data_IF_648431202573
#
_entry.id   IF_648431202573
#
_cell.length_a   1.000
_cell.length_b   1.000
_cell.length_c   1.000
_cell.angle_alpha   90.00
_cell.angle_beta   90.00
_cell.angle_gamma   90.00
#
_symmetry.space_group_name_H-M   'P 1'
#
loop_
_entity.id
_entity.type
_entity.pdbx_description
1 polymer ?
#
# COMPACT_ATOMS: atom_id res chain seq x y z
N UNK A 1 16.26 -4.81 -2.72
CA UNK A 1 15.31 -4.27 -3.05
C UNK A 1 14.98 -3.89 -4.06
N UNK A 2 15.08 -2.49 -4.54
CA UNK A 2 14.44 -2.29 -6.02
C UNK A 2 14.10 -3.01 -6.89
N UNK A 3 15.56 -3.89 -7.30
CA UNK A 3 15.35 -5.02 -8.45
C UNK A 3 14.43 -5.52 -8.32
N UNK A 4 14.75 -6.54 -6.61
CA UNK A 4 14.24 -7.58 -6.18
C UNK A 4 12.41 -7.60 -5.97
N UNK A 5 12.15 -6.13 -6.08
CA UNK A 5 10.64 -6.13 -6.31
C UNK A 5 10.26 -4.99 -7.20
N UNK A 6 11.03 -4.89 -8.54
CA UNK A 6 10.61 -4.11 -10.17
C UNK A 6 9.65 -4.35 -10.04
N UNK A 7 9.18 -5.91 -10.80
CA UNK A 7 7.95 -6.47 -11.09
C UNK A 7 6.92 -6.54 -10.72
N UNK A 8 6.72 -6.54 -8.93
CA UNK A 8 5.56 -5.99 -8.15
C UNK A 8 5.01 -4.90 -8.54
N UNK A 9 6.00 -3.77 -8.11
CA UNK A 9 5.71 -2.63 -7.80
C UNK A 9 5.09 -2.18 -9.38
N UNK A 10 5.49 -2.13 -10.14
CA UNK A 10 5.02 -2.50 -11.97
C UNK A 10 3.37 -2.79 -12.15
N UNK A 11 3.30 -4.12 -11.42
CA UNK A 11 1.99 -4.57 -11.67
C UNK A 11 1.26 -3.98 -10.65
N UNK A 12 1.19 -3.52 -9.12
CA UNK A 12 0.66 -3.39 -8.97
C UNK A 12 0.03 -1.63 -9.33
N UNK A 13 0.87 -0.69 -9.44
CA UNK A 13 0.93 0.21 -10.54
C UNK A 13 -0.36 0.65 -11.46
N UNK A 14 -0.14 -0.48 -12.31
CA UNK A 14 -1.06 -1.04 -13.49
C UNK A 14 -2.23 -1.47 -13.05
N UNK A 15 -2.49 -2.61 -11.83
CA UNK A 15 -3.22 -2.75 -11.43
C UNK A 15 -4.23 -1.58 -10.90
N UNK A 16 -3.87 -0.54 -10.02
CA UNK A 16 -4.39 0.16 -9.67
C UNK A 16 -4.91 1.42 -9.81
N UNK A 17 -4.11 1.47 -11.33
CA UNK A 17 -4.73 2.62 -12.30
C UNK A 17 -6.05 1.86 -13.15
N UNK A 18 -5.98 0.58 -13.48
CA UNK A 18 -6.80 -0.26 -14.26
C UNK A 18 -7.97 0.11 -13.08
N UNK A 19 -8.15 -0.68 -11.69
CA UNK A 19 -8.97 -0.77 -11.06
C UNK A 19 -9.33 0.77 -10.22
N UNK A 20 -8.61 1.96 -9.87
CA UNK A 20 -9.04 3.42 -9.78
C UNK A 20 -9.93 4.00 -10.55
N UNK A 21 -9.43 3.96 -11.69
CA UNK A 21 -10.49 4.31 -13.25
C UNK A 21 -10.07 5.85 -13.17
N UNK A 22 -9.67 6.72 -11.84
CA UNK A 22 -9.13 7.96 -12.13
C UNK A 22 -9.87 9.38 -12.50
N UNK A 23 -11.90 8.85 -12.93
CA UNK A 23 -12.48 9.85 -14.10
C UNK A 23 -13.18 10.23 -13.02
N UNK A 24 -13.89 10.15 -11.85
CA UNK A 24 -14.49 10.80 -10.61
C UNK A 24 -14.09 10.57 -9.55
N UNK A 25 -15.16 11.17 -8.33
CA UNK A 25 -15.38 11.32 -7.42
C UNK A 25 -15.37 9.50 -6.67
N UNK A 26 -16.37 8.76 -7.15
CA UNK A 26 -16.29 7.62 -6.51
C UNK A 26 -15.06 6.48 -6.93
N UNK A 27 -14.78 6.77 -8.12
CA UNK A 27 -13.29 6.05 -8.45
C UNK A 27 -12.10 6.73 -7.17
N UNK A 28 -11.73 7.66 -7.27
CA UNK A 28 -10.72 8.32 -6.18
C UNK A 28 -11.46 7.92 -4.50
N UNK A 29 -12.68 7.54 -4.15
CA UNK A 29 -13.14 6.59 -2.88
C UNK A 29 -12.80 5.75 -3.33
N UNK A 30 -12.83 5.29 -4.22
CA UNK A 30 -12.23 3.47 -3.80
C UNK A 30 -10.37 3.16 -4.25
N UNK A 31 -10.36 3.76 -5.22
CA UNK A 31 -8.68 3.83 -4.46
C UNK A 31 -8.21 3.70 -2.94
N UNK A 32 -9.19 4.93 -2.33
CA UNK A 32 -8.91 5.56 -0.89
C UNK A 32 -9.33 4.28 0.19
N UNK A 33 -10.36 3.58 -0.25
CA UNK A 33 -10.82 2.37 0.25
C UNK A 33 -9.56 1.11 0.02
N UNK A 34 -9.45 0.82 -1.23
CA UNK A 34 -8.27 -0.11 -1.19
C UNK A 34 -7.37 -0.30 -0.59
N UNK A 35 -6.60 1.21 -1.03
CA UNK A 35 -5.22 2.06 0.24
C UNK A 35 -5.67 1.90 1.76
N UNK A 36 -6.93 2.13 2.10
CA UNK A 36 -6.85 1.95 3.73
C UNK A 36 -7.22 0.30 4.04
N UNK A 37 -7.75 -0.57 3.29
CA UNK A 37 -8.13 -2.07 3.79
C UNK A 37 -6.92 -2.63 3.65
N UNK A 38 -5.67 -2.42 2.37
CA UNK A 38 -4.06 -3.24 2.72
C UNK A 38 -3.19 -2.47 3.55
N UNK A 39 -3.41 -1.18 3.87
CA UNK A 39 -2.07 -0.81 4.87
C UNK A 39 -2.59 -0.79 6.05
N UNK A 40 -4.13 -1.31 6.65
CA UNK A 40 -4.10 -1.20 8.08
C UNK A 40 -3.60 -2.37 9.22
N UNK A 41 -3.52 -3.76 8.34
CA UNK A 41 -2.70 -4.66 8.50
C UNK A 41 -1.17 -4.63 8.44
N UNK A 42 -0.90 -4.13 7.44
CA UNK A 42 0.90 -3.87 7.33
C UNK A 42 1.08 -2.57 8.32
N UNK A 43 0.73 -1.47 8.78
CA UNK A 43 0.88 -0.67 9.40
C UNK A 43 0.45 -1.51 11.37
N UNK A 44 -0.33 -1.88 11.47
CA UNK A 44 -0.21 -2.67 12.58
C UNK A 44 0.90 -3.98 12.93
N UNK A 45 1.58 -4.30 12.04
CA UNK A 45 2.37 -4.95 11.58
C UNK A 45 3.80 -4.39 12.09
N UNK A 46 3.86 -3.25 11.63
CA UNK A 46 5.11 -2.08 12.05
C UNK A 46 5.07 -1.75 13.00
N UNK A 47 3.90 -1.43 13.37
CA UNK A 47 4.22 -0.82 15.24
C UNK A 47 4.17 -2.12 16.27
N UNK A 48 3.79 -2.89 16.07
CA UNK A 48 3.97 -4.46 17.14
C UNK A 48 5.79 -4.63 16.74
N UNK A 49 6.06 -4.85 15.36
CA UNK A 49 7.58 -5.02 15.18
C UNK A 49 8.47 -4.41 14.86
N UNK A 50 8.79 -3.36 14.67
CA UNK A 50 9.41 -2.28 14.15
C UNK A 50 9.89 -1.82 14.55
N UNK A 51 11.24 -1.50 14.97
CA UNK A 51 11.76 -0.76 15.90
C UNK A 51 12.15 0.65 15.77
N UNK A 52 12.20 1.79 16.40
CA UNK A 52 11.68 2.95 16.64
C UNK A 52 12.12 4.24 15.01
N UNK A 53 12.91 3.77 14.69
CA UNK A 53 13.90 4.34 13.46
C UNK A 53 13.62 3.72 11.79
N UNK A 54 12.43 2.44 11.95
CA UNK A 54 11.65 1.84 11.24
C UNK A 54 10.48 1.93 11.63
N UNK A 55 9.76 3.12 12.08
CA UNK A 55 8.54 3.10 12.36
C UNK A 55 7.59 4.55 11.73
N UNK A 56 7.04 4.15 10.44
CA UNK A 56 6.64 4.95 9.56
C UNK A 56 5.40 5.69 9.90
N UNK A 57 5.19 6.59 9.78
CA UNK A 57 3.81 7.64 10.03
C UNK A 57 2.85 6.28 9.60
N UNK A 58 1.41 6.32 10.69
CA UNK A 58 0.48 6.04 10.29
C UNK A 58 -0.24 6.84 9.48
N UNK A 59 -0.47 6.12 8.05
CA UNK A 59 -1.07 6.76 6.59
C UNK A 59 -2.92 6.57 6.81
N UNK A 60 -2.93 5.30 7.62
CA UNK A 60 -4.49 5.21 7.53
C UNK A 60 -5.50 5.93 8.25
N UNK A 61 -4.86 6.84 9.46
CA UNK A 61 -5.62 7.90 9.68
C UNK A 61 -6.29 9.05 8.66
N UNK A 62 -5.17 9.12 7.73
CA UNK A 62 -5.17 10.45 6.73
C UNK A 62 -6.11 9.78 5.36
N UNK A 63 -6.24 8.65 5.44
CA UNK A 63 -7.23 7.86 4.21
C UNK A 63 -8.94 8.06 5.29
N UNK A 64 -9.04 7.53 5.95
CA UNK A 64 -9.70 7.94 7.25
C UNK A 64 -10.67 9.43 6.84
N UNK A 65 -9.81 10.31 7.26
CA UNK A 65 -9.61 11.66 6.99
C UNK A 65 -10.52 12.01 5.61
N UNK A 66 -9.93 11.60 4.72
CA UNK A 66 -10.33 11.92 2.88
C UNK A 66 -11.90 11.25 2.82
N UNK A 67 -11.86 9.79 3.02
CA UNK A 67 -13.00 9.27 2.78
C UNK A 67 -14.09 10.07 3.53
N UNK A 68 -13.98 10.24 4.62
CA UNK A 68 -14.93 11.41 5.12
C UNK A 68 -15.51 12.52 4.70
N UNK A 69 -14.19 12.74 4.41
CA UNK A 69 -14.97 14.43 4.15
C UNK A 69 -15.47 14.00 2.37
N UNK A 70 -15.28 12.85 2.02
CA UNK A 70 -15.78 12.11 0.45
C UNK A 70 -17.45 11.76 0.70
N UNK A 71 -17.58 11.62 1.92
CA UNK A 71 -18.90 10.77 2.47
C UNK A 71 -19.01 9.47 2.34
N UNK A 72 -17.94 8.84 2.61
CA UNK A 72 -17.93 7.07 2.51
C UNK A 72 -17.40 6.61 3.74
N UNK A 73 -17.71 5.37 3.78
CA UNK A 73 -17.58 4.95 5.21
C UNK A 73 -16.48 4.03 5.09
N UNK A 74 -15.78 4.05 6.19
CA UNK A 74 -14.50 2.76 6.10
C UNK A 74 -14.33 1.49 5.78
N UNK A 75 -14.01 1.13 4.61
CA UNK A 75 -14.06 -0.59 4.60
C UNK A 75 -13.17 -1.23 5.50
N UNK A 76 -14.06 -2.38 6.07
CA UNK A 76 -12.91 -3.11 7.18
C UNK A 76 -11.30 -3.45 6.32
N UNK A 77 -10.39 -3.69 7.52
CA UNK A 77 -9.19 -3.80 7.02
C UNK A 77 -9.18 -5.32 6.32
N UNK A 78 -8.02 -6.08 5.74
CA UNK A 78 -8.09 -7.30 5.62
C UNK A 78 -7.16 -7.81 6.45
N UNK A 79 -8.13 -9.19 6.90
CA UNK A 79 -7.66 -9.88 7.74
C UNK A 79 -6.58 -10.83 7.81
N UNK A 80 -5.92 -10.81 6.85
CA UNK A 80 -4.67 -11.62 6.71
C UNK A 80 -3.49 -10.89 5.96
N UNK A 81 -2.43 -10.88 7.19
CA UNK A 81 -0.90 -10.05 6.52
C UNK A 81 -0.44 -10.67 7.66
N UNK A 82 1.16 -11.48 6.70
CA UNK A 82 1.89 -11.77 7.72
C UNK A 82 3.27 -11.85 6.75
N UNK A 83 3.93 -10.81 7.72
CA UNK A 83 5.68 -11.30 7.13
C UNK A 83 6.18 -12.47 7.60
N UNK A 84 6.59 -13.92 6.45
CA UNK A 84 7.83 -14.64 7.69
C UNK A 84 8.85 -13.89 7.59
N UNK A 85 9.33 -13.53 8.73
CA UNK A 85 10.24 -13.55 9.30
C UNK A 85 11.22 -14.61 10.15
N UNK A 86 11.94 -14.79 10.53
CA UNK A 86 12.78 -15.30 11.77
C UNK A 86 12.89 -14.48 13.16
N UNK A 87 12.41 -15.25 14.41
CA UNK A 87 12.79 -14.85 15.63
C UNK A 87 13.60 -14.10 16.13
N UNK A 88 14.55 -14.12 15.45
CA UNK A 88 15.83 -12.62 15.98
C UNK A 88 15.29 -11.55 15.41
N UNK A 89 15.98 -10.67 16.20
CA UNK A 89 15.79 -9.08 16.32
C UNK A 89 16.57 -8.59 14.90
N UNK A 90 17.35 -9.38 14.39
CA UNK A 90 18.32 -8.39 13.09
C UNK A 90 17.94 -8.51 12.08
N UNK A 91 16.74 -10.06 11.80
CA UNK A 91 16.04 -10.10 10.66
C UNK A 91 14.40 -9.41 10.88
N UNK A 92 14.01 -9.73 11.66
CA UNK A 92 12.78 -8.41 12.48
C UNK A 92 12.98 -7.18 12.11
N UNK A 93 13.90 -6.42 12.25
CA UNK A 93 14.64 -5.57 12.32
C UNK A 93 14.72 -5.28 10.16
N UNK A 94 15.22 -6.01 9.54
CA UNK A 94 15.63 -6.00 8.48
C UNK A 94 13.99 -6.22 7.71
N UNK A 95 13.52 -7.07 7.99
CA UNK A 95 11.93 -7.21 7.83
C UNK A 95 11.01 -6.02 8.13
N UNK A 96 10.99 -5.12 8.97
CA UNK A 96 10.42 -3.84 9.70
C UNK A 96 10.85 -2.65 8.18
N UNK A 97 12.60 -2.83 7.62
CA UNK A 97 12.87 -1.53 6.85
C UNK A 97 12.12 -2.87 5.71
N UNK A 98 12.45 -3.89 5.09
CA UNK A 98 11.81 -3.97 3.78
C UNK A 98 9.83 -3.66 3.70
N UNK A 99 9.10 -4.18 4.89
CA UNK A 99 7.71 -3.24 4.60
C UNK A 99 7.45 -1.55 4.96
N UNK A 100 8.41 -0.87 5.37
CA UNK A 100 8.63 0.44 5.88
C UNK A 100 9.05 0.60 4.50
N UNK A 101 9.85 0.41 3.71
CA UNK A 101 10.22 1.29 2.45
C UNK A 101 9.25 0.74 1.56
N UNK A 102 8.32 -0.08 1.60
CA UNK A 102 6.96 -0.39 0.52
C UNK A 102 6.30 0.77 0.51
N UNK A 103 5.65 1.04 2.08
CA UNK A 103 4.79 2.21 2.38
C UNK A 103 5.18 3.55 2.08
N UNK A 104 6.43 3.52 2.41
CA UNK A 104 6.84 4.95 2.68
C UNK A 104 7.80 5.46 0.65
N UNK A 105 7.82 4.23 -0.42
CA UNK A 105 7.87 4.53 -1.19
C UNK A 105 6.65 5.06 -2.02
N UNK A 106 5.63 4.08 -1.58
CA UNK A 106 4.28 4.48 -2.45
C UNK A 106 3.65 5.94 -2.28
N UNK A 107 4.75 6.50 -1.27
CA UNK A 107 3.89 8.01 -1.10
C UNK A 107 4.67 8.95 -1.98
N UNK A 108 5.48 8.57 -2.97
CA UNK A 108 6.34 9.15 -4.26
C UNK A 108 5.47 9.05 -5.25
N UNK A 109 5.04 8.06 -5.36
CA UNK A 109 3.64 7.89 -6.49
C UNK A 109 2.07 8.30 -6.28
N UNK A 110 1.39 8.56 -4.85
CA UNK A 110 0.95 9.59 -3.99
C UNK A 110 1.27 10.83 -4.71
N UNK A 111 2.62 11.66 -4.43
CA UNK A 111 2.35 12.81 -5.00
C UNK A 111 2.32 13.32 -6.17
N UNK A 112 3.04 12.21 -7.24
CA UNK A 112 2.29 12.59 -8.64
C UNK A 112 1.21 12.23 -8.97
N UNK A 113 0.06 11.47 -8.53
CA UNK A 113 -1.12 11.22 -8.17
C UNK A 113 -1.60 12.43 -7.98
N UNK A 114 -1.59 13.46 -6.77
CA UNK A 114 -2.04 14.74 -6.34
C UNK A 114 -1.61 15.62 -7.54
N UNK A 115 -0.72 15.70 -8.07
CA UNK A 115 -0.08 16.80 -8.99
C UNK A 115 -0.70 16.37 -10.61
N UNK A 116 -1.32 14.95 -11.16
CA UNK A 116 -2.14 14.91 -12.14
C UNK A 116 -3.54 15.37 -11.72
N UNK A 117 -4.18 15.15 -10.34
CA UNK A 117 -5.60 15.87 -9.90
C UNK A 117 -5.30 17.13 -9.94
N UNK A 118 -4.57 17.98 -10.18
CA UNK A 118 -4.38 19.48 -9.40
C UNK A 118 -3.87 19.69 -11.05
N UNK A 119 -3.59 18.96 -12.16
CA UNK A 119 -3.22 19.41 -13.21
C UNK A 119 -4.90 19.47 -14.59
N UNK A 120 -5.33 18.17 -14.10
CA UNK A 120 -6.86 18.16 -15.06
C UNK A 120 -7.48 19.09 -15.00
N UNK A 121 -7.36 20.59 -14.44
CA UNK A 121 -8.77 21.09 -14.55
C UNK A 121 -10.08 21.15 -14.07
N UNK A 122 -10.23 19.64 -13.69
CA UNK A 122 -11.64 19.39 -13.18
C UNK A 122 -11.25 19.41 -11.80
N UNK A 123 -12.89 19.13 -11.26
CA UNK A 123 -13.09 18.90 -10.03
C UNK A 123 -12.26 18.67 -8.90
N UNK A 124 -11.56 17.63 -9.68
CA UNK A 124 -10.76 16.80 -8.96
C UNK A 124 -9.25 17.80 -8.14
N UNK A 125 -9.27 18.95 -8.44
CA UNK A 125 -8.39 19.53 -7.44
C UNK A 125 -9.31 20.23 -6.66
N UNK A 126 -10.27 20.15 -5.79
CA UNK A 126 -11.11 20.58 -4.78
C UNK A 126 -11.41 19.28 -4.16
N UNK A 127 -10.91 17.80 -4.39
CA UNK A 127 -11.14 17.06 -3.68
C UNK A 127 -9.67 16.67 -2.09
N UNK A 128 -10.41 15.82 -1.52
CA UNK A 128 -9.90 15.93 0.07
C UNK A 128 -8.00 14.99 -0.46
N UNK A 129 -7.00 15.19 0.24
CA UNK A 129 -5.97 15.14 -0.78
C UNK A 129 -5.34 14.93 0.68
N UNK A 130 -5.43 14.88 2.06
CA UNK A 130 -4.25 14.36 3.22
C UNK A 130 -3.31 13.44 3.17
N UNK A 131 -4.18 11.94 2.79
CA UNK A 131 -3.16 10.76 2.44
C UNK A 131 -2.19 11.20 1.07
N UNK A 132 -2.69 12.01 0.17
CA UNK A 132 -1.41 12.17 -1.08
C UNK A 132 -0.61 13.26 -1.16
N UNK A 133 -1.25 14.35 -0.06
CA UNK A 133 -0.14 15.10 0.25
C UNK A 133 0.52 15.46 1.48
N UNK A 134 0.88 13.81 1.97
CA UNK A 134 1.09 13.29 3.43
C UNK A 134 2.89 13.88 3.58
N UNK A 135 3.33 15.11 4.08
CA UNK A 135 4.69 15.74 3.95
C UNK A 135 5.37 14.96 5.42
N UNK A 136 4.78 13.87 5.97
CA UNK A 136 5.46 13.14 7.34
C UNK A 136 5.75 11.78 6.71
N UNK A 137 5.22 11.75 5.62
CA UNK A 137 5.55 10.19 5.28
C UNK A 137 7.03 10.24 3.98
N UNK A 138 6.98 11.71 3.96
CA UNK A 138 8.06 12.07 2.63
C UNK A 138 9.31 12.38 3.49
N UNK A 139 9.44 13.12 4.91
CA UNK A 139 10.09 13.41 5.42
C UNK A 139 11.14 12.47 6.11
N UNK A 140 10.05 10.76 6.05
CA UNK A 140 10.49 9.72 6.85
C UNK A 140 10.76 8.80 5.64
N UNK A 141 10.48 8.85 4.51
CA UNK A 141 11.28 8.71 3.23
C UNK A 141 13.04 8.93 2.83
N UNK A 142 13.16 10.19 3.27
CA UNK A 142 14.18 10.71 3.30
C UNK A 142 15.02 10.15 4.57
N UNK A 143 14.70 9.62 5.52
CA UNK A 143 15.47 8.82 6.76
C UNK A 143 15.40 7.98 6.40
N UNK A 144 14.38 6.61 5.91
CA UNK A 144 14.56 5.53 5.53
C UNK A 144 15.69 5.13 4.58
N UNK A 145 15.63 5.84 3.28
CA UNK A 145 16.46 5.89 2.20
C UNK A 145 18.10 5.68 2.75
N UNK A 146 18.51 6.30 3.70
CA UNK A 146 19.97 6.57 4.48
C UNK A 146 20.09 5.07 4.67
N UNK A 147 19.24 4.89 5.81
CA UNK A 147 19.23 3.33 6.59
C UNK A 147 19.01 1.86 5.41
N UNK A 148 19.02 2.41 4.17
CA UNK A 148 18.38 1.33 3.06
C UNK A 148 20.16 1.50 2.09
N UNK A 149 20.52 2.71 2.16
CA UNK A 149 21.86 2.77 1.28
C UNK A 149 22.92 2.30 1.99
N UNK A 150 22.74 1.76 3.64
CA UNK A 150 23.84 1.39 4.14
C UNK A 150 24.81 0.11 3.85
N UNK A 151 25.81 -0.49 4.00
CA UNK A 151 26.22 -1.94 3.78
C UNK A 151 25.22 -2.92 4.76
N UNK A 152 25.10 -3.71 3.97
CA UNK A 152 24.08 -4.49 4.69
C UNK A 152 24.89 -6.24 4.07
N UNK A 153 24.51 -7.22 4.85
CA UNK A 153 25.02 -8.52 4.53
C UNK A 153 23.74 -9.04 3.79
N UNK A 154 24.19 -10.33 3.65
CA UNK A 154 23.38 -11.31 2.13
C UNK A 154 21.91 -11.57 3.28
N UNK A 155 22.10 -11.89 4.26
CA UNK A 155 20.74 -11.94 4.83
C UNK A 155 19.82 -11.12 5.54
N UNK A 156 20.32 -9.71 5.66
CA UNK A 156 19.63 -8.39 5.91
C UNK A 156 18.61 -8.49 4.57
N UNK A 157 19.33 -8.18 3.43
CA UNK A 157 19.30 -8.05 2.31
C UNK A 157 17.90 -8.95 1.75
N UNK A 158 18.45 -10.41 1.95
CA UNK A 158 17.07 -11.49 1.91
C UNK A 158 15.99 -10.79 2.61
N UNK A 159 16.08 -11.23 3.59
CA UNK A 159 14.63 -10.37 4.65
C UNK A 159 13.81 -9.54 4.27
N UNK A 160 14.68 -8.15 4.25
CA UNK A 160 14.00 -7.19 3.72
C UNK A 160 13.47 -7.19 2.47
N UNK A 161 14.32 -7.73 1.43
CA UNK A 161 13.61 -8.37 0.18
C UNK A 161 12.05 -9.12 0.30
N UNK A 162 12.25 -10.19 0.96
CA UNK A 162 10.70 -10.57 1.31
C UNK A 162 10.13 -10.18 2.06
N UNK A 163 10.44 -9.28 3.21
CA UNK A 163 9.48 -8.52 3.88
C UNK A 163 8.57 -7.76 2.70
N UNK A 164 9.19 -7.10 1.87
CA UNK A 164 9.07 -5.93 0.64
C UNK A 164 8.31 -6.79 0.03
N UNK A 165 8.25 -8.31 -0.71
CA UNK A 165 7.80 -8.62 -1.84
C UNK A 165 6.48 -9.19 -1.09
N UNK A 166 6.10 -9.92 0.58
CA UNK A 166 5.16 -9.79 0.82
C UNK A 166 4.01 -8.42 1.31
N UNK A 167 4.50 -7.50 1.40
CA UNK A 167 3.77 -6.36 1.39
C UNK A 167 2.98 -6.45 -0.21
N UNK A 168 3.93 -6.38 -1.01
CA UNK A 168 3.61 -6.13 -2.65
C UNK A 168 2.43 -7.44 -3.00
N UNK A 169 2.69 -8.44 -2.56
CA UNK A 169 2.10 -9.69 -2.82
C UNK A 169 0.09 -9.25 -1.83
N UNK A 170 0.70 -8.92 -0.72
CA UNK A 170 -0.61 -8.33 -0.11
C UNK A 170 -1.65 -7.39 -0.61
N UNK A 171 -0.61 -6.26 -0.92
CA UNK A 171 -1.33 -5.10 -1.83
C UNK A 171 -2.32 -5.69 -2.78
N UNK A 172 -1.50 -6.66 -3.78
CA UNK A 172 -2.17 -7.06 -4.86
C UNK A 172 -3.34 -7.73 -4.73
N UNK A 173 -3.23 -9.21 -3.73
CA UNK A 173 -4.16 -9.77 -3.54
C UNK A 173 -5.84 -8.53 -3.51
N UNK A 174 -5.35 -7.73 -2.62
CA UNK A 174 -6.46 -6.71 -2.09
C UNK A 174 -6.66 -6.02 -3.13
N UNK A 175 -6.40 -5.27 -4.07
CA UNK A 175 -6.52 -5.11 -5.42
C UNK A 175 -7.29 -5.49 -6.68
N UNK A 176 -6.58 -7.12 -6.59
CA UNK A 176 -7.00 -7.76 -7.79
C UNK A 176 -7.91 -8.65 -7.04
N UNK A 177 -9.81 -8.06 -6.88
CA UNK A 177 -10.59 -8.58 -6.53
C UNK A 177 -10.29 -10.56 -7.42
N UNK A 178 -10.43 -11.15 -6.69
CA UNK A 178 -10.81 -12.70 -7.36
C UNK A 178 -11.61 -12.99 -8.25
N UNK A 179 -11.32 -13.04 -9.48
CA UNK A 179 -12.57 -13.44 -10.28
C UNK A 179 -13.25 -14.21 -10.11
N UNK A 180 -14.16 -14.19 -9.53
CA UNK A 180 -15.35 -15.12 -9.34
C UNK A 180 -15.47 -15.71 -10.16
N UNK A 181 -15.42 -17.09 -10.15
CA UNK A 181 -15.39 -18.59 -10.95
C UNK A 181 -16.90 -18.48 -11.68
N UNK A 182 -17.34 -18.07 -12.86
CA UNK A 182 -18.15 -18.59 -13.46
C UNK A 182 -19.17 -19.04 -12.99
N UNK A 183 -20.39 -19.03 -11.91
CA UNK A 183 -21.41 -19.74 -11.26
C UNK A 183 -22.18 -20.71 -12.60
N UNK A 184 -21.75 -22.47 -12.33
CA UNK A 184 -22.60 -23.13 -13.24
C UNK A 184 -23.43 -22.96 -12.81
N UNK A 185 -24.24 -22.22 -14.28
CA UNK A 185 -25.70 -22.49 -14.87
C UNK A 185 -25.97 -23.83 -14.54
N UNK A 186 -26.91 -23.42 -13.27
CA UNK A 186 -27.79 -25.11 -13.42
C UNK A 186 -28.61 -24.98 -14.60
N UNK A 187 -28.73 -25.60 -15.79
CA UNK A 187 -29.38 -25.57 -16.65
C UNK A 187 -31.30 -26.87 -15.74
N UNK A 188 -32.05 -25.84 -15.28
CA UNK A 188 -33.11 -26.25 -15.56
C UNK A 188 -33.80 -26.63 -16.50
N UNK A 189 -34.20 -27.77 -16.99
CA UNK A 189 -35.28 -28.38 -17.49
C UNK A 189 -35.24 -29.98 -18.26
N UNK A 190 -35.99 -31.09 -17.42
CA UNK A 190 -37.45 -31.06 -17.30
C UNK A 190 -37.67 -32.19 -18.46
N UNK A 191 -38.12 -33.34 -17.73
CA UNK A 191 -39.35 -34.55 -18.21
C UNK A 191 -38.79 -35.24 -19.22
#
# INVERSE_FOLDING_TARGET
MRRETARLHDQLDMTMHEVAGWKSRADYARFLSLQYAARRPVEAWLDHHAPIECLAPAQTPRIAEDLAALGHDLPPPATSFAISSSQDDASLAASALGAAWVLAGSSLGNRAILGEMRKSGSDAASWPHAFLGDEDMLTFWKSLRRQIERPADLAEVQAASAAAKSVFDHFLRIVTPNRTEPTPTLAARAS
#
